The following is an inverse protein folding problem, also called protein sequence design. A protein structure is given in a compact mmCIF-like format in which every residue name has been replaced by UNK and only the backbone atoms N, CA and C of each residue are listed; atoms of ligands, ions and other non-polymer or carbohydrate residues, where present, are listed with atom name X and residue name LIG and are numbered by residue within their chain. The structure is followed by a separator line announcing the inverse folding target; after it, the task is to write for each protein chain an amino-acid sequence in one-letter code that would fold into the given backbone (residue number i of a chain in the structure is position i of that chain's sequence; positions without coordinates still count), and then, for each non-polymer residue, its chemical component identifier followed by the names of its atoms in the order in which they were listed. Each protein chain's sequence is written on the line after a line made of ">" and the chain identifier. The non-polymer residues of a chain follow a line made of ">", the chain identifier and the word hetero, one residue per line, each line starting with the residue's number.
data_IF_420835528416
#
_entry.id   IF_420835528416
#
_cell.length_a   1.000
_cell.length_b   1.000
_cell.length_c   1.000
_cell.angle_alpha   90.00
_cell.angle_beta   90.00
_cell.angle_gamma   90.00
#
_symmetry.space_group_name_H-M   'P 1'
#
loop_
_entity.id
_entity.type
_entity.pdbx_description
1 polymer ?
#
# COMPACT_ATOMS: atom_id res chain seq x y z
N UNK A 1 1.50 11.53 29.44
CA UNK A 1 2.58 12.78 28.79
C UNK A 1 2.34 13.01 27.22
N UNK A 2 2.90 13.90 26.81
CA UNK A 2 3.05 14.30 25.76
C UNK A 2 4.33 14.02 25.22
N UNK A 3 4.31 13.96 23.46
CA UNK A 3 5.28 13.80 22.66
C UNK A 3 5.85 15.31 21.79
N UNK A 4 6.95 15.76 22.48
CA UNK A 4 6.59 17.66 22.36
C UNK A 4 7.57 17.50 20.90
N UNK A 5 7.78 16.88 20.23
CA UNK A 5 8.31 17.41 19.11
C UNK A 5 7.98 15.79 17.85
N UNK A 6 7.79 16.26 16.59
CA UNK A 6 7.37 14.60 15.73
C UNK A 6 8.84 13.66 15.77
N UNK A 7 8.59 12.18 15.67
CA UNK A 7 9.63 11.48 16.09
C UNK A 7 10.75 11.30 14.66
N UNK A 8 10.54 12.02 13.57
CA UNK A 8 11.32 12.38 12.42
C UNK A 8 12.49 13.18 13.02
N UNK A 9 12.63 14.21 13.51
CA UNK A 9 13.53 14.99 15.11
C UNK A 9 13.88 13.87 15.68
N UNK A 10 13.58 13.14 16.46
CA UNK A 10 13.95 12.13 17.74
C UNK A 10 15.61 11.89 17.31
N UNK A 11 16.07 12.20 18.27
CA UNK A 11 18.13 11.43 18.30
C UNK A 11 17.86 9.74 18.75
N UNK A 12 18.55 9.13 18.13
CA UNK A 12 18.38 7.86 18.57
C UNK A 12 17.67 7.22 20.14
N UNK A 13 18.47 8.28 21.16
CA UNK A 13 18.56 7.92 22.59
C UNK A 13 16.87 7.92 23.11
N UNK A 14 16.40 8.90 22.08
CA UNK A 14 15.09 9.20 22.49
C UNK A 14 14.06 8.14 21.95
N UNK A 15 14.11 7.53 20.49
CA UNK A 15 13.57 6.23 20.22
C UNK A 15 13.77 5.58 21.28
N UNK A 16 14.77 5.02 21.95
CA UNK A 16 15.58 4.14 22.51
C UNK A 16 14.28 3.99 23.76
N UNK A 17 14.32 5.43 24.43
CA UNK A 17 13.68 5.49 25.70
C UNK A 17 12.10 5.74 25.40
N UNK A 18 11.71 5.79 24.02
CA UNK A 18 9.96 6.83 24.02
C UNK A 18 9.30 5.36 23.94
N UNK A 19 9.85 4.52 23.12
CA UNK A 19 8.86 3.14 22.29
C UNK A 19 8.99 1.81 23.48
N UNK A 20 9.70 1.74 24.93
CA UNK A 20 9.68 1.24 25.86
C UNK A 20 8.25 1.72 26.54
N UNK A 21 8.06 2.98 26.43
CA UNK A 21 7.50 3.62 27.02
C UNK A 21 6.41 3.78 26.62
N UNK A 22 6.02 3.42 25.30
CA UNK A 22 4.90 4.13 24.45
C UNK A 22 3.49 4.54 24.89
N UNK A 23 3.13 3.31 26.10
CA UNK A 23 1.70 3.51 27.08
C UNK A 23 1.78 4.39 28.01
N UNK A 24 2.65 5.63 28.04
CA UNK A 24 3.22 7.00 28.86
C UNK A 24 2.27 8.01 28.01
N UNK A 25 2.15 7.46 26.87
CA UNK A 25 2.06 9.01 25.53
C UNK A 25 0.52 8.76 25.07
N UNK A 26 0.05 9.87 25.41
CA UNK A 26 -1.87 9.57 25.03
C UNK A 26 -1.40 9.80 23.04
N UNK A 27 -0.50 10.23 22.64
CA UNK A 27 -0.52 11.00 21.43
C UNK A 27 0.24 10.33 20.66
N UNK A 28 0.64 8.80 20.93
CA UNK A 28 1.97 8.09 20.53
C UNK A 28 1.29 6.89 19.37
N UNK A 29 1.64 7.59 18.00
CA UNK A 29 1.47 6.82 16.29
C UNK A 29 3.00 6.09 16.04
N UNK A 30 2.22 4.27 15.80
CA UNK A 30 2.89 3.37 15.77
C UNK A 30 3.59 3.90 14.18
N UNK A 31 2.07 4.27 13.47
CA UNK A 31 2.79 4.47 11.80
C UNK A 31 3.84 5.29 11.66
N UNK A 32 3.60 6.38 12.72
CA UNK A 32 4.58 7.90 12.48
C UNK A 32 5.82 7.18 12.88
N UNK A 33 5.88 6.32 14.02
CA UNK A 33 7.24 5.89 14.45
C UNK A 33 7.63 5.29 13.21
N UNK A 34 7.52 4.80 12.58
CA UNK A 34 7.84 3.28 11.29
C UNK A 34 8.44 4.70 10.07
N UNK A 35 7.10 5.43 9.61
CA UNK A 35 7.34 6.51 8.82
C UNK A 35 9.08 7.23 8.82
N UNK A 36 8.64 7.81 10.31
CA UNK A 36 10.07 8.45 10.82
C UNK A 36 11.48 8.19 10.43
N UNK A 37 11.76 6.70 10.84
CA UNK A 37 12.46 6.02 10.36
C UNK A 37 13.80 6.20 8.90
N UNK A 38 12.43 6.66 7.98
CA UNK A 38 12.55 6.90 6.35
C UNK A 38 12.54 8.27 6.53
N UNK A 39 12.34 9.11 7.25
CA UNK A 39 12.36 10.61 6.97
C UNK A 39 13.24 11.17 7.82
N UNK A 40 14.02 11.00 8.82
CA UNK A 40 15.03 10.93 9.63
C UNK A 40 16.57 10.98 9.27
N UNK A 41 16.64 12.10 8.97
CA UNK A 41 18.18 12.49 8.03
C UNK A 41 19.22 12.16 9.42
N UNK A 42 18.80 12.30 10.38
CA UNK A 42 19.70 12.53 11.62
C UNK A 42 20.44 10.84 11.77
N UNK A 43 20.01 10.19 11.76
CA UNK A 43 19.95 8.74 12.01
C UNK A 43 20.37 7.97 11.20
N UNK A 44 21.85 7.17 11.52
CA UNK A 44 22.51 6.57 10.58
C UNK A 44 21.80 5.12 9.90
N UNK A 45 22.28 4.01 9.07
CA UNK A 45 21.80 2.98 8.70
C UNK A 45 21.45 1.91 10.07
N UNK A 46 22.65 2.07 10.69
CA UNK A 46 22.79 1.26 11.93
C UNK A 46 21.71 1.45 13.12
N UNK A 47 21.65 2.72 13.50
CA UNK A 47 20.56 2.96 14.33
C UNK A 47 19.28 2.87 13.83
N UNK A 48 18.81 3.61 12.25
CA UNK A 48 17.26 2.64 11.92
C UNK A 48 17.33 1.33 11.89
N UNK A 49 18.15 0.43 11.65
CA UNK A 49 18.04 -1.02 12.01
C UNK A 49 17.76 -1.41 13.57
N UNK A 50 18.48 -0.73 14.48
CA UNK A 50 18.59 -1.15 16.04
C UNK A 50 17.09 -0.60 16.40
N UNK A 51 16.78 0.83 15.96
CA UNK A 51 15.50 1.46 16.20
C UNK A 51 14.25 0.82 15.95
N UNK A 52 14.20 -0.48 14.25
CA UNK A 52 13.40 -1.07 13.71
C UNK A 52 13.28 -2.32 14.57
N UNK A 53 14.21 -3.06 14.94
CA UNK A 53 14.03 -4.36 15.69
C UNK A 53 13.34 -3.94 17.15
N UNK A 54 14.14 -3.19 18.00
CA UNK A 54 12.77 -2.45 19.00
C UNK A 54 11.70 -2.04 18.49
N UNK A 55 11.24 -1.40 17.54
CA UNK A 55 9.82 -0.97 17.44
C UNK A 55 9.25 -2.33 16.84
N UNK A 56 10.29 -3.23 16.49
CA UNK A 56 9.32 -5.08 16.37
C UNK A 56 9.01 -5.36 17.24
N UNK A 57 9.77 -5.33 18.60
CA UNK A 57 9.84 -6.26 19.53
C UNK A 57 8.60 -5.62 20.52
N UNK A 58 8.49 -4.29 20.09
CA UNK A 58 7.22 -4.04 21.27
C UNK A 58 5.81 -3.78 20.00
N UNK A 59 5.99 -3.80 18.72
CA UNK A 59 4.85 -3.51 17.24
C UNK A 59 4.48 -4.07 16.33
N UNK A 60 4.98 -5.57 16.31
CA UNK A 60 5.15 -6.21 15.21
C UNK A 60 3.83 -6.51 14.58
N UNK A 61 2.80 -7.01 15.55
CA UNK A 61 1.28 -6.92 14.89
C UNK A 61 1.50 -5.97 14.24
N UNK A 62 1.20 -4.76 14.56
CA UNK A 62 0.94 -3.74 13.95
C UNK A 62 1.69 -2.82 12.67
N UNK A 63 2.97 -3.47 12.75
CA UNK A 63 3.67 -3.13 11.71
C UNK A 63 3.67 -4.04 10.78
N UNK A 64 3.09 -5.42 10.61
CA UNK A 64 2.70 -6.37 9.91
C UNK A 64 1.25 -6.01 9.23
N UNK A 65 0.73 -5.40 9.48
CA UNK A 65 -0.96 -4.71 9.51
C UNK A 65 -0.70 -3.56 8.46
N UNK A 66 0.94 -2.65 8.29
CA UNK A 66 0.76 -2.02 7.59
C UNK A 66 1.09 -2.31 6.10
N UNK A 67 1.05 -3.69 6.28
CA UNK A 67 0.98 -4.41 4.66
C UNK A 67 -0.26 -3.50 3.93
N UNK A 68 -1.64 -3.58 4.80
CA UNK A 68 -2.91 -3.14 4.28
C UNK A 68 -2.73 -1.45 4.19
N UNK A 69 -2.68 -1.06 5.15
CA UNK A 69 -3.00 0.21 5.42
C UNK A 69 -1.82 1.18 4.26
N UNK A 70 -0.54 0.89 4.76
CA UNK A 70 0.61 1.58 4.22
C UNK A 70 1.83 0.62 3.55
N UNK A 71 1.56 -0.16 2.61
CA UNK A 71 2.48 -1.22 2.13
C UNK A 71 3.58 -0.32 1.84
N UNK A 72 3.84 0.87 1.43
CA UNK A 72 5.44 1.09 0.95
C UNK A 72 6.15 1.92 2.15
N UNK A 73 5.86 2.38 3.38
CA UNK A 73 6.24 2.32 4.20
C UNK A 73 6.77 0.69 5.07
N UNK A 74 5.83 0.21 4.99
CA UNK A 74 6.32 -1.58 5.32
C UNK A 74 7.57 -2.29 4.65
N UNK A 75 7.44 -1.92 3.26
CA UNK A 75 8.72 -2.50 2.28
C UNK A 75 9.50 -1.95 2.68
N UNK A 76 9.74 -0.39 2.94
CA UNK A 76 11.06 0.50 3.06
C UNK A 76 12.13 -0.28 4.12
N UNK A 77 10.40 0.14 5.47
CA UNK A 77 11.59 -0.65 6.47
C UNK A 77 11.77 -1.69 6.70
N UNK A 78 11.31 -2.74 5.95
CA UNK A 78 11.07 -4.04 6.32
C UNK A 78 12.81 -3.95 5.23
N UNK A 79 12.88 -3.37 4.18
CA UNK A 79 14.23 -3.49 3.86
C UNK A 79 15.78 -2.48 3.75
N UNK A 80 15.38 -1.54 5.01
CA UNK A 80 16.44 -0.92 5.55
C UNK A 80 17.60 -1.82 5.41
N UNK A 81 18.51 -1.53 5.23
CA UNK A 81 19.67 -2.10 5.33
C UNK A 81 20.08 -3.14 3.99
N UNK A 82 19.12 -2.84 3.12
CA UNK A 82 19.73 -4.21 2.02
C UNK A 82 19.79 -3.62 0.68
N UNK A 83 20.42 -3.96 0.19
CA UNK A 83 20.66 -3.26 -1.68
C UNK A 83 19.68 -4.38 -2.11
N UNK A 84 18.70 -3.99 -2.83
CA UNK A 84 17.55 -4.70 -3.39
C UNK A 84 18.23 -4.30 -5.20
N UNK A 85 17.78 -6.05 -6.00
CA UNK A 85 17.95 -5.70 -7.35
C UNK A 85 16.38 -5.08 -7.46
N UNK A 86 16.18 -4.88 -9.11
CA UNK A 86 14.53 -4.66 -9.55
C UNK A 86 13.73 -5.89 -9.42
N UNK A 87 14.63 -7.16 -9.43
CA UNK A 87 13.96 -8.02 -9.32
C UNK A 87 13.19 -8.81 -7.62
N UNK A 88 14.18 -8.35 -7.09
CA UNK A 88 14.13 -8.34 -5.46
C UNK A 88 12.71 -7.28 -4.73
N UNK A 89 12.77 -6.39 -5.97
CA UNK A 89 11.67 -4.85 -5.75
C UNK A 89 10.34 -5.76 -5.62
N UNK A 90 10.39 -6.44 -6.89
CA UNK A 90 9.40 -6.65 -7.87
C UNK A 90 8.64 -8.21 -6.80
N UNK A 91 9.51 -9.50 -6.34
CA UNK A 91 9.35 -9.86 -6.19
C UNK A 91 8.68 -9.45 -4.12
N UNK A 92 9.37 -8.69 -3.71
CA UNK A 92 8.77 -8.18 -2.65
C UNK A 92 7.30 -7.47 -2.86
N UNK A 93 6.88 -7.12 -3.99
CA UNK A 93 5.26 -6.52 -3.88
C UNK A 93 4.66 -7.38 -4.26
N UNK A 94 5.18 -8.73 -5.04
CA UNK A 94 4.30 -10.21 -4.72
C UNK A 94 3.89 -10.25 -3.47
N UNK A 95 4.58 -10.99 -2.61
CA UNK A 95 4.68 -11.13 -1.31
C UNK A 95 3.71 -10.17 -0.45
N UNK A 96 4.03 -9.08 -0.55
CA UNK A 96 3.58 -7.94 -0.07
C UNK A 96 1.92 -8.14 -0.64
N UNK A 97 1.34 -8.65 -1.74
CA UNK A 97 -0.10 -8.54 -2.29
C UNK A 97 -0.49 -9.77 -2.00
N UNK A 98 0.39 -10.78 -1.75
CA UNK A 98 -0.25 -12.16 -1.36
C UNK A 98 -0.76 -12.01 0.49
N UNK A 99 0.05 -11.45 0.97
CA UNK A 99 0.03 -11.08 2.75
C UNK A 99 -1.41 -10.35 2.68
N UNK A 100 -1.86 -9.18 1.92
CA UNK A 100 -2.75 -8.37 1.75
C UNK A 100 -3.63 -9.32 1.66
N UNK A 101 -3.72 -10.35 0.66
CA UNK A 101 -5.34 -11.11 0.42
C UNK A 101 -5.06 -12.10 1.82
N UNK A 102 -4.45 -12.65 2.36
CA UNK A 102 -4.66 -13.52 3.39
C UNK A 102 -5.00 -12.58 4.91
N UNK A 103 -4.54 -11.67 4.93
CA UNK A 103 -4.82 -10.90 6.33
C UNK A 103 -6.09 -10.40 5.98
N UNK A 104 -6.71 -10.13 4.88
CA UNK A 104 -8.73 -9.46 4.64
C UNK A 104 -8.99 -10.98 5.04
N UNK A 105 -8.51 -11.59 4.16
CA UNK A 105 -9.59 -13.40 4.85
C UNK A 105 -9.39 -13.84 5.81
N UNK A 106 -7.96 -14.04 6.95
CA UNK A 106 -7.94 -13.68 7.95
C UNK A 106 -9.17 -13.33 9.22
N UNK A 107 -8.64 -11.74 8.44
CA UNK A 107 -9.42 -11.12 9.38
C UNK A 107 -11.04 -10.34 9.05
N UNK A 108 -11.67 -11.30 8.30
CA UNK A 108 -13.03 -11.34 7.54
C UNK A 108 -13.15 -10.04 7.39
N UNK A 109 -12.17 -9.62 6.32
CA UNK A 109 -12.51 -7.80 5.73
C UNK A 109 -13.27 -7.95 4.65
N UNK A 110 -14.43 -7.32 4.95
CA UNK A 110 -15.45 -7.31 3.49
C UNK A 110 -14.99 -6.21 2.13
N UNK A 111 -14.16 -5.24 2.58
CA UNK A 111 -13.76 -4.23 1.80
C UNK A 111 -12.15 -4.30 1.32
N UNK A 112 -12.03 -3.68 0.42
CA UNK A 112 -10.41 -3.68 -0.09
C UNK A 112 -9.89 -2.53 0.25
N UNK A 113 -10.44 -1.15 0.66
CA UNK A 113 -10.58 0.59 0.81
C UNK A 113 -9.66 0.14 2.12
N UNK A 114 -8.39 0.62 1.72
CA UNK A 114 -7.44 0.54 3.06
C UNK A 114 -6.19 1.52 2.25
N UNK A 115 -5.89 2.49 3.09
CA UNK A 115 -4.79 3.23 3.35
C UNK A 115 -4.45 4.31 2.51
N UNK A 116 -3.60 4.00 1.29
CA UNK A 116 -3.32 4.78 0.10
C UNK A 116 -4.22 4.20 -0.92
N UNK A 117 -5.08 2.98 -1.25
CA UNK A 117 -6.15 2.60 -1.82
C UNK A 117 -7.31 3.23 -1.30
N UNK A 118 -7.62 4.07 -0.47
CA UNK A 118 -8.77 4.72 0.08
C UNK A 118 -8.63 6.24 0.01
N UNK A 119 -7.62 6.49 -1.08
CA UNK A 119 -6.92 7.90 -0.96
C UNK A 119 -7.01 8.36 -3.03
N UNK A 120 -7.20 9.49 -3.07
CA UNK A 120 -6.63 10.23 -4.11
C UNK A 120 -5.65 10.49 -3.85
N UNK A 121 -4.62 9.99 -4.91
CA UNK A 121 -2.87 10.35 -4.90
C UNK A 121 -2.58 10.21 -6.22
N UNK A 122 -2.83 11.31 -7.15
CA UNK A 122 -2.85 11.13 -9.03
C UNK A 122 -1.39 11.13 -8.62
N UNK A 123 -0.52 11.40 -7.90
CA UNK A 123 0.98 11.87 -8.54
C UNK A 123 1.22 13.12 -8.85
N UNK A 124 0.32 14.33 -8.81
CA UNK A 124 0.42 15.58 -9.71
C UNK A 124 0.28 16.40 -8.19
N UNK A 125 1.24 17.02 -7.48
CA UNK A 125 1.88 18.06 -6.68
C UNK A 125 0.35 19.28 -6.25
N UNK A 126 -0.44 19.30 -7.49
CA UNK A 126 -1.53 20.50 -6.99
C UNK A 126 -2.42 20.11 -7.29
N UNK A 127 -2.77 18.65 -7.41
CA UNK A 127 -4.42 18.25 -7.36
C UNK A 127 -4.94 18.50 -6.42
N UNK A 128 -6.57 19.46 -6.72
CA UNK A 128 -6.99 19.27 -5.28
C UNK A 128 -7.95 18.20 -4.78
N UNK A 129 -7.79 17.21 -5.42
CA UNK A 129 -7.99 15.71 -4.62
C UNK A 129 -7.04 15.21 -3.93
N UNK A 130 -5.86 15.53 -3.77
CA UNK A 130 -4.85 14.55 -3.35
C UNK A 130 -4.96 14.62 -1.46
N UNK A 131 -5.29 13.35 -1.06
CA UNK A 131 -5.39 12.99 0.24
C UNK A 131 -7.00 13.41 0.51
N UNK A 132 -7.91 13.02 -0.59
CA UNK A 132 -9.50 12.94 -0.57
C UNK A 132 -9.64 11.77 -0.19
N UNK A 133 -10.44 10.96 0.57
CA UNK A 133 -10.77 9.75 0.77
C UNK A 133 -11.90 9.28 0.08
N UNK A 134 -11.77 9.03 -0.78
CA UNK A 134 -12.53 7.99 -1.98
C UNK A 134 -12.45 6.32 -2.01
N UNK A 135 -14.29 6.26 -2.14
CA UNK A 135 -14.70 4.95 -2.38
C UNK A 135 -13.47 3.92 -3.48
N UNK A 136 -13.95 2.80 -3.42
CA UNK A 136 -13.30 1.99 -4.61
C UNK A 136 -14.51 1.41 -5.47
N UNK A 137 -13.78 1.72 -6.80
CA UNK A 137 -14.60 1.96 -7.96
C UNK A 137 -15.05 3.76 -8.12
N UNK A 138 -14.85 4.03 -7.43
CA UNK A 138 -14.63 5.78 -7.66
C UNK A 138 -14.73 6.47 -8.60
N UNK A 139 -14.37 6.94 -9.43
CA UNK A 139 -13.76 7.62 -11.02
C UNK A 139 -13.04 8.44 -10.29
N UNK A 140 -12.74 9.04 -8.96
CA UNK A 140 -11.31 9.55 -8.47
C UNK A 140 -10.41 8.39 -8.27
N UNK A 141 -10.69 7.00 -8.47
CA UNK A 141 -10.28 6.21 -8.06
C UNK A 141 -8.74 5.94 -9.33
N UNK A 142 -7.94 6.66 -8.02
CA UNK A 142 -6.22 6.14 -8.97
C UNK A 142 -5.93 5.02 -8.87
N UNK A 143 -6.19 4.20 -7.92
CA UNK A 143 -5.43 2.58 -7.82
C UNK A 143 -7.01 1.83 -6.92
N UNK A 144 -6.53 0.71 -7.24
CA UNK A 144 -7.36 -0.35 -6.48
C UNK A 144 -6.60 -1.78 -6.17
N UNK A 145 -6.85 -2.21 -5.22
CA UNK A 145 -5.93 -3.68 -4.53
C UNK A 145 -7.05 -4.98 -5.31
N UNK A 146 -6.10 -5.40 -6.25
CA UNK A 146 -6.53 -6.34 -6.94
C UNK A 146 -5.90 -7.69 -6.73
N UNK A 147 -6.57 -8.93 -6.70
CA UNK A 147 -5.88 -10.47 -6.30
C UNK A 147 -5.90 -10.91 -8.00
N UNK A 148 -5.19 -11.83 -7.69
CA UNK A 148 -5.01 -13.22 -8.72
C UNK A 148 -6.52 -13.55 -9.37
N UNK A 149 -6.88 -14.03 -8.17
CA UNK A 149 -8.25 -14.99 -7.95
C UNK A 149 -9.80 -14.01 -7.98
N UNK A 150 -9.01 -12.81 -8.74
CA UNK A 150 -10.37 -11.94 -8.72
C UNK A 150 -11.14 -12.09 -10.57
N UNK A 151 -12.14 -11.43 -10.47
CA UNK A 151 -12.78 -11.76 -11.68
C UNK A 151 -12.02 -10.45 -12.83
N UNK A 152 -11.31 -11.32 -13.94
CA UNK A 152 -10.87 -10.20 -14.96
C UNK A 152 -12.00 -9.78 -15.69
N UNK A 153 -12.78 -8.94 -15.28
CA UNK A 153 -13.71 -7.47 -16.35
C UNK A 153 -13.43 -7.35 -17.60
N UNK A 154 -11.77 -7.13 -17.77
CA UNK A 154 -11.28 -6.88 -19.05
C UNK A 154 -11.63 -8.08 -20.32
N UNK A 155 -11.14 -9.05 -19.54
CA UNK A 155 -11.03 -10.01 -20.56
C UNK A 155 -12.66 -10.31 -21.16
N UNK A 156 -13.65 -9.85 -20.05
CA UNK A 156 -14.85 -10.67 -20.67
C UNK A 156 -15.48 -9.37 -21.30
N UNK A 157 -15.31 -8.71 -20.91
CA UNK A 157 -15.51 -7.19 -21.86
C UNK A 157 -15.12 -7.34 -23.48
N UNK A 158 -13.60 -7.66 -23.54
CA UNK A 158 -12.90 -7.82 -24.87
C UNK A 158 -13.17 -9.05 -25.77
N UNK A 159 -14.06 -10.14 -25.26
CA UNK A 159 -14.60 -11.61 -25.46
C UNK A 159 -15.88 -10.54 -26.14
N UNK A 160 -16.89 -9.97 -25.39
CA UNK A 160 -17.91 -9.44 -25.99
C UNK A 160 -17.69 -8.41 -26.54
N UNK A 161 -17.35 -7.99 -27.08
CA UNK A 161 -16.43 -6.64 -28.01
C UNK A 161 -15.66 -7.09 -29.67
N UNK A 162 -15.45 -8.44 -29.41
CA UNK A 162 -15.19 -9.59 -30.43
C UNK A 162 -16.55 -9.79 -31.03
N UNK A 163 -17.05 -10.59 -30.15
CA UNK A 163 -18.25 -11.43 -30.29
C UNK A 163 -19.38 -9.92 -31.79
N UNK A 164 -19.13 -9.61 -30.78
CA UNK A 164 -20.23 -7.66 -31.29
C UNK A 164 -19.49 -7.43 -32.83
N UNK A 165 -17.97 -7.88 -32.70
CA UNK A 165 -17.29 -7.11 -33.74
C UNK A 165 -18.03 -8.20 -35.22
N UNK A 166 -17.43 -9.62 -34.73
CA UNK A 166 -17.35 -10.66 -35.64
C UNK A 166 -19.50 -10.23 -35.99
N UNK A 167 -20.02 -10.34 -35.37
CA UNK A 167 -21.52 -10.42 -35.70
C UNK A 167 -21.61 -9.36 -36.59
N UNK A 168 -21.35 -8.07 -36.72
CA UNK A 168 -21.02 -7.15 -37.77
C UNK A 168 -20.79 -7.42 -38.86
N UNK A 169 -19.42 -8.21 -38.44
CA UNK A 169 -18.69 -8.29 -40.08
C UNK A 169 -19.22 -9.35 -40.60
N UNK A 170 -20.12 -10.57 -40.25
CA UNK A 170 -21.14 -11.68 -40.52
C UNK A 170 -22.20 -10.93 -41.31
N UNK A 171 -22.68 -10.39 -40.86
CA UNK A 171 -23.91 -9.45 -41.40
C UNK A 171 -23.93 -8.67 -43.03
N UNK A 172 -22.63 -7.90 -42.55
CA UNK A 172 -21.93 -7.04 -43.29
C UNK A 172 -21.37 -7.99 -44.94
N UNK A 173 -20.44 -9.41 -44.70
CA UNK A 173 -20.61 -10.01 -45.72
C UNK A 173 -21.44 -10.73 -46.49
N UNK A 174 -22.77 -10.88 -45.40
CA UNK A 174 -23.63 -11.58 -45.84
C UNK A 174 -24.19 -10.70 -46.67
N UNK A 175 -24.63 -9.53 -46.69
CA UNK A 175 -25.41 -8.76 -47.29
C UNK A 175 -24.57 -7.74 -48.71
N UNK A 176 -23.36 -8.05 -48.86
CA UNK A 176 -21.83 -8.27 -49.41
C UNK A 176 -22.36 -9.10 -51.00
N UNK A 177 -23.10 -10.24 -50.29
CA UNK A 177 -23.19 -11.93 -51.08
C UNK A 177 -24.81 -11.83 -51.74
N UNK A 178 -25.34 -10.94 -51.33
CA UNK A 178 -27.02 -11.07 -52.15
C UNK A 178 -26.85 -9.65 -52.88
N UNK A 179 -26.02 -8.59 -53.24
CA UNK A 179 -25.85 -7.95 -54.42
C UNK A 179 -24.99 -8.30 -55.56
#
# INVERSE_FOLDING_TARGET
>A
MTIDKPFNQFSKQEYLECIPNHQLYTEFNTLGLYRSLLENGNLSKDDKLEIRELSHYYFKKTFDFLQLKDPQTFFEVSTIGVELTKGDELNWWRIIRENQEKIIKEKKLNHRNFGSYAKHDCGIDYCPYNGLMIRQGSPLAETSMHFKKDRNKDVKMQKALRIKKESRDWKRRRNEEED
#
